data_IF_869626074383
#
_entry.id   IF_869626074383
#
_cell.length_a   1.000
_cell.length_b   1.000
_cell.length_c   1.000
_cell.angle_alpha   90.00
_cell.angle_beta   90.00
_cell.angle_gamma   90.00
#
_symmetry.space_group_name_H-M   'P 1'
#
loop_
_entity.id
_entity.type
_entity.pdbx_description
1 polymer ?
#
# COMPACT_ATOMS: atom_id res chain seq x y z
N UNK A 1 2.14 -1.41 -17.32
CA UNK A 1 1.55 -2.27 -16.25
C UNK A 1 -0.04 -3.18 -16.61
N UNK A 2 -0.65 -2.65 -17.36
CA UNK A 2 -1.76 -3.87 -18.07
C UNK A 2 -1.24 -5.36 -18.41
N UNK A 3 -0.41 -5.33 -18.66
CA UNK A 3 0.07 -6.80 -19.74
C UNK A 3 0.54 -7.83 -18.15
N UNK A 4 1.33 -7.16 -17.04
CA UNK A 4 1.40 -7.40 -15.93
C UNK A 4 0.68 -7.78 -15.35
N UNK A 5 -0.75 -7.45 -15.31
CA UNK A 5 -2.40 -7.21 -14.12
C UNK A 5 -3.05 -8.72 -14.78
N UNK A 6 -3.15 -8.42 -16.18
CA UNK A 6 -3.86 -9.56 -17.11
C UNK A 6 -3.34 -10.99 -17.17
N UNK A 7 -1.99 -10.57 -17.49
CA UNK A 7 -0.88 -11.67 -17.85
C UNK A 7 -0.62 -12.19 -16.31
N UNK A 8 0.04 -11.74 -15.48
CA UNK A 8 0.30 -12.36 -14.77
C UNK A 8 -0.36 -13.06 -13.47
N UNK A 9 -1.95 -12.94 -13.78
CA UNK A 9 -2.51 -13.63 -12.70
C UNK A 9 -2.91 -14.98 -13.72
N UNK A 10 -2.62 -15.03 -14.70
CA UNK A 10 -2.62 -15.97 -15.31
C UNK A 10 -1.79 -17.42 -15.48
N UNK A 11 -0.52 -16.31 -15.29
CA UNK A 11 1.07 -17.40 -15.33
C UNK A 11 1.22 -17.69 -13.15
N UNK A 12 0.51 -16.76 -12.70
CA UNK A 12 0.67 -17.34 -11.36
C UNK A 12 0.14 -18.84 -10.95
N UNK A 13 -0.97 -19.40 -12.01
CA UNK A 13 -1.53 -19.82 -12.23
C UNK A 13 -1.09 -21.79 -12.22
N UNK A 14 0.10 -21.28 -13.12
CA UNK A 14 0.83 -22.35 -13.40
C UNK A 14 1.82 -22.77 -12.22
N UNK A 15 2.22 -21.88 -11.21
CA UNK A 15 3.05 -22.57 -9.99
C UNK A 15 4.33 -22.29 -10.40
N UNK A 16 4.95 -22.38 -8.84
CA UNK A 16 6.23 -22.49 -9.10
C UNK A 16 7.16 -23.56 -10.16
N UNK A 17 6.83 -24.19 -9.84
CA UNK A 17 7.63 -25.93 -10.74
C UNK A 17 7.43 -25.37 -12.16
N UNK A 18 6.06 -24.65 -12.90
CA UNK A 18 6.47 -24.67 -14.64
C UNK A 18 7.05 -23.06 -14.70
N UNK A 19 6.78 -22.25 -13.76
CA UNK A 19 7.30 -20.56 -14.22
C UNK A 19 8.88 -20.15 -13.49
N UNK A 20 9.31 -21.44 -12.34
CA UNK A 20 10.25 -20.78 -11.84
C UNK A 20 9.84 -20.23 -10.63
N UNK A 21 10.73 -20.28 -9.61
CA UNK A 21 10.24 -20.10 -7.79
C UNK A 21 10.41 -18.53 -8.19
N UNK A 22 11.37 -18.31 -8.70
CA UNK A 22 12.27 -16.52 -8.85
C UNK A 22 10.71 -15.86 -9.40
N UNK A 23 10.39 -16.19 -10.59
CA UNK A 23 9.67 -15.47 -11.48
C UNK A 23 8.24 -15.45 -10.88
N UNK A 24 7.42 -16.43 -9.85
CA UNK A 24 6.75 -16.83 -9.34
C UNK A 24 6.08 -15.78 -8.44
N UNK A 25 7.80 -15.79 -7.34
CA UNK A 25 7.78 -14.52 -5.97
C UNK A 25 7.34 -13.68 -6.53
N UNK A 26 8.58 -13.17 -7.98
CA UNK A 26 8.13 -11.98 -8.21
C UNK A 26 6.71 -11.50 -8.48
N UNK A 27 6.15 -11.74 -9.25
CA UNK A 27 4.64 -11.70 -9.42
C UNK A 27 3.94 -11.58 -8.64
N UNK A 28 3.98 -12.45 -7.50
CA UNK A 28 3.39 -12.43 -5.99
C UNK A 28 3.99 -11.32 -5.44
N UNK A 29 4.99 -10.46 -5.50
CA UNK A 29 5.72 -9.40 -4.56
C UNK A 29 4.60 -8.58 -5.27
N UNK A 30 4.58 -8.23 -6.75
CA UNK A 30 4.04 -7.46 -7.65
C UNK A 30 2.72 -7.41 -7.04
N UNK A 31 1.51 -7.93 -6.52
CA UNK A 31 0.56 -7.71 -6.12
C UNK A 31 0.12 -7.29 -4.90
N UNK A 32 1.37 -7.80 -3.51
CA UNK A 32 1.35 -7.64 -2.20
C UNK A 32 2.34 -5.72 -2.39
N UNK A 33 3.21 -5.79 -2.71
CA UNK A 33 3.63 -4.54 -3.11
C UNK A 33 2.95 -3.45 -3.44
N UNK A 34 1.62 -3.51 -3.84
CA UNK A 34 0.76 -2.26 -3.94
C UNK A 34 -0.18 -2.13 -2.61
N UNK A 35 -0.35 -2.65 -1.50
CA UNK A 35 -0.90 -2.93 -0.26
C UNK A 35 0.03 -2.46 0.93
N UNK A 36 1.07 -2.70 0.71
CA UNK A 36 2.31 -2.71 1.82
C UNK A 36 2.37 -1.07 2.59
N UNK A 37 2.51 0.11 1.47
CA UNK A 37 2.42 1.24 1.56
C UNK A 37 1.01 1.25 2.36
N UNK A 38 0.01 1.55 2.10
CA UNK A 38 -1.04 1.70 2.81
C UNK A 38 -1.34 1.12 4.38
N UNK A 39 -0.75 0.50 4.27
CA UNK A 39 -0.70 -0.27 5.87
C UNK A 39 -0.21 0.22 7.13
N UNK A 40 0.64 1.04 6.82
CA UNK A 40 1.09 1.94 7.68
C UNK A 40 0.35 3.36 7.81
N UNK A 41 -0.71 3.73 6.56
CA UNK A 41 -1.26 5.04 6.89
C UNK A 41 -2.33 4.71 7.35
N UNK A 42 -3.13 3.23 7.25
CA UNK A 42 -4.48 2.59 8.23
C UNK A 42 -3.98 2.72 9.36
N UNK A 43 -3.01 1.87 9.92
CA UNK A 43 -2.47 1.59 10.87
C UNK A 43 -2.78 2.55 12.06
N UNK A 44 -1.37 3.24 11.88
CA UNK A 44 -1.41 4.81 12.69
C UNK A 44 -2.29 5.75 12.63
N UNK A 45 -3.14 5.78 11.18
CA UNK A 45 -4.52 6.58 11.24
C UNK A 45 -5.58 6.45 12.10
N UNK A 46 -5.76 5.09 12.14
CA UNK A 46 -6.56 4.26 13.38
C UNK A 46 -6.23 4.50 15.00
N UNK A 47 -4.56 4.12 15.01
CA UNK A 47 -4.39 4.33 16.22
C UNK A 47 -4.56 5.62 17.05
N UNK A 48 -4.38 6.47 15.69
CA UNK A 48 -3.96 8.08 16.22
C UNK A 48 -5.45 8.39 16.39
N UNK A 49 -6.79 8.20 16.25
CA UNK A 49 -8.16 8.73 16.39
C UNK A 49 -8.60 7.84 17.58
N UNK A 50 -8.10 6.45 17.69
CA UNK A 50 -8.45 5.86 18.83
C UNK A 50 -8.25 6.00 20.29
N UNK A 51 -6.46 5.84 20.08
CA UNK A 51 -5.82 6.09 21.38
C UNK A 51 -5.05 7.17 21.39
N UNK A 52 -4.38 8.13 20.99
CA UNK A 52 -3.58 9.20 20.98
C UNK A 52 -2.88 9.59 19.54
N UNK A 53 -2.84 11.06 18.89
CA UNK A 53 -2.35 11.93 18.07
C UNK A 53 -0.85 11.72 17.96
N UNK A 54 -0.01 11.18 19.05
CA UNK A 54 1.09 10.92 18.65
C UNK A 54 1.66 9.83 18.59
N UNK A 55 0.91 8.68 17.61
CA UNK A 55 1.27 7.83 16.89
C UNK A 55 1.74 8.61 15.19
N UNK A 56 0.53 9.84 15.21
CA UNK A 56 1.23 10.03 13.68
C UNK A 56 2.25 10.89 14.12
N UNK A 57 2.86 11.47 14.77
CA UNK A 57 4.56 11.52 15.05
C UNK A 57 5.38 10.99 15.31
N UNK A 58 4.85 9.35 15.66
CA UNK A 58 6.06 8.27 15.20
C UNK A 58 5.82 7.72 14.26
N UNK A 59 4.37 7.92 13.31
CA UNK A 59 4.67 7.47 12.16
C UNK A 59 5.06 8.34 10.94
N UNK A 60 5.42 9.57 10.99
CA UNK A 60 5.99 10.50 10.27
C UNK A 60 7.72 10.25 10.64
N UNK A 61 7.75 10.29 12.08
CA UNK A 61 8.98 10.29 12.04
C UNK A 61 9.75 9.10 11.45
N UNK A 62 9.07 8.13 11.58
CA UNK A 62 9.49 6.54 11.03
C UNK A 62 9.47 6.64 10.14
N UNK A 63 8.82 7.45 8.99
CA UNK A 63 8.81 7.41 7.68
C UNK A 63 10.05 8.14 6.94
N UNK A 64 10.02 9.49 7.50
CA UNK A 64 11.30 10.74 7.44
C UNK A 64 12.40 9.77 7.92
N UNK A 65 12.56 8.69 8.91
CA UNK A 65 13.96 7.35 8.78
C UNK A 65 14.18 6.95 7.84
N UNK A 66 13.32 6.14 7.99
CA UNK A 66 13.33 4.93 6.77
C UNK A 66 13.47 5.32 5.19
N UNK A 67 13.00 6.50 5.27
CA UNK A 67 13.39 7.42 3.62
C UNK A 67 14.20 7.87 3.87
N UNK A 68 14.78 8.67 4.41
CA UNK A 68 15.84 9.15 4.62
C UNK A 68 17.38 8.15 4.17
N UNK A 69 17.29 6.88 5.27
CA UNK A 69 18.26 5.62 4.54
C UNK A 69 17.80 5.10 3.24
N UNK A 70 16.99 4.86 2.74
CA UNK A 70 16.80 4.32 1.28
C UNK A 70 16.80 5.34 0.74
N UNK A 71 16.84 7.06 0.77
CA UNK A 71 17.15 7.80 -0.63
C UNK A 71 18.67 8.22 -0.28
N UNK A 72 19.24 7.81 0.69
CA UNK A 72 20.63 8.29 0.68
C UNK A 72 21.48 7.10 0.58
N UNK A 73 20.95 5.86 0.43
CA UNK A 73 21.95 4.51 -0.22
C UNK A 73 21.09 4.95 -1.87
N UNK A 74 19.95 4.95 -2.02
CA UNK A 74 20.33 5.29 -3.82
C UNK A 74 20.96 6.61 -3.84
N UNK A 75 21.46 7.64 -3.15
CA UNK A 75 21.91 8.72 -3.55
C UNK A 75 23.60 8.38 -3.39
N UNK A 76 24.25 7.46 -2.51
CA UNK A 76 25.23 7.19 -2.24
C UNK A 76 25.86 6.58 -3.62
N UNK A 77 24.94 5.45 -4.30
CA UNK A 77 25.20 4.96 -5.69
C UNK A 77 24.96 5.83 -6.90
N UNK A 78 23.99 6.46 -7.30
CA UNK A 78 24.13 7.80 -7.80
C UNK A 78 24.76 8.87 -7.90
N UNK A 79 25.68 8.98 -6.98
CA UNK A 79 26.81 10.00 -6.43
C UNK A 79 26.06 11.35 -6.02
N UNK A 80 24.51 11.29 -6.30
CA UNK A 80 23.79 12.45 -5.87
C UNK A 80 22.79 12.38 -4.53
N UNK A 81 23.20 12.93 -3.62
CA UNK A 81 21.49 13.04 -2.74
C UNK A 81 20.97 14.46 -2.76
N UNK A 82 19.90 14.70 -1.78
CA UNK A 82 19.42 15.53 -1.77
C UNK A 82 18.17 15.53 -0.61
N UNK A 83 17.95 16.76 0.42
CA UNK A 83 16.79 16.60 1.49
C UNK A 83 15.60 16.03 1.29
N UNK A 84 15.10 16.57 -0.72
CA UNK A 84 13.72 16.36 -0.61
C UNK A 84 13.62 14.75 -1.25
N UNK A 85 14.15 14.09 -1.11
CA UNK A 85 14.42 12.69 -2.11
C UNK A 85 13.94 11.86 -0.83
N UNK A 86 13.72 11.78 0.43
CA UNK A 86 12.81 11.05 1.35
C UNK A 86 11.35 11.37 1.31
N UNK A 87 11.22 12.29 0.84
CA UNK A 87 9.93 12.87 0.86
C UNK A 87 8.91 12.60 -0.67
N UNK A 88 9.88 12.76 -1.72
CA UNK A 88 9.72 12.42 -3.15
C UNK A 88 8.90 10.54 -2.96
N UNK A 89 10.22 9.82 -2.60
CA UNK A 89 10.38 8.45 -2.71
C UNK A 89 8.85 8.05 -2.10
N UNK A 90 8.51 8.46 -0.52
CA UNK A 90 7.65 8.38 -0.31
C UNK A 90 6.29 8.61 -0.72
N UNK A 91 6.03 9.83 -1.70
CA UNK A 91 5.42 10.21 -2.29
C UNK A 91 4.98 9.03 -3.61
N UNK A 92 6.02 9.20 -3.96
CA UNK A 92 5.80 8.28 -5.70
C UNK A 92 5.35 6.27 -4.80
N UNK A 93 5.66 6.37 -3.26
CA UNK A 93 5.15 5.18 -2.98
C UNK A 93 4.04 4.88 -2.90
N UNK A 94 3.31 5.86 -2.13
CA UNK A 94 1.94 6.12 -1.99
C UNK A 94 0.82 5.85 -3.23
N UNK A 95 1.57 7.37 -4.02
CA UNK A 95 0.61 7.37 -5.01
C UNK A 95 0.69 6.56 -5.88
N UNK A 96 1.70 5.88 -6.12
CA UNK A 96 2.22 4.69 -7.02
C UNK A 96 1.35 3.71 -6.96
N UNK A 97 1.29 2.77 -5.85
CA UNK A 97 0.26 1.72 -5.06
C UNK A 97 -0.97 2.59 -5.04
N UNK A 98 -1.78 4.01 -4.81
CA UNK A 98 -2.99 4.26 -5.38
C UNK A 98 -3.26 3.78 -6.27
N UNK A 99 -2.62 4.39 -7.53
CA UNK A 99 -2.62 4.22 -9.11
C UNK A 99 -2.79 3.00 -9.43
N UNK A 100 -1.82 1.91 -8.83
CA UNK A 100 -1.63 0.58 -9.02
C UNK A 100 -3.03 -0.43 -9.16
N UNK A 101 -4.10 0.20 -7.33
CA UNK A 101 -4.60 -0.20 -6.97
C UNK A 101 -5.38 0.09 -7.95
N UNK A 102 -5.97 1.24 -8.41
CA UNK A 102 -6.86 2.04 -9.41
C UNK A 102 -6.95 1.47 -10.35
N UNK A 103 -6.02 1.22 -11.06
CA UNK A 103 -5.88 0.69 -12.07
C UNK A 103 -6.19 -0.94 -12.37
N UNK A 104 -5.59 -1.81 -11.15
CA UNK A 104 -5.97 -2.96 -11.41
C UNK A 104 -7.77 -3.61 -11.39
N UNK A 105 -8.38 -2.47 -10.72
CA UNK A 105 -9.93 -2.76 -10.38
C UNK A 105 -10.55 -2.01 -12.00
N UNK A 106 -9.84 -1.52 -12.56
CA UNK A 106 -10.20 -0.71 -13.60
C UNK A 106 -9.31 -1.23 -15.15
N UNK A 107 -9.53 -1.89 -15.37
CA UNK A 107 -8.91 -2.34 -16.78
C UNK A 107 -9.07 -1.73 -18.23
N UNK A 108 -10.03 -1.48 -17.97
CA UNK A 108 -11.25 -0.61 -19.08
C UNK A 108 -10.45 0.79 -19.44
N UNK A 109 -9.66 1.42 -18.25
CA UNK A 109 -9.07 2.66 -18.17
C UNK A 109 -7.75 2.54 -19.17
N UNK A 110 -7.17 1.45 -19.32
CA UNK A 110 -5.80 1.38 -19.63
C UNK A 110 -6.25 1.32 -21.48
N UNK A 111 -5.26 2.18 -21.63
CA UNK A 111 -4.93 2.28 -23.19
C UNK A 111 -3.78 1.76 -23.76
N UNK A 112 -3.49 1.52 -24.67
CA UNK A 112 -2.53 0.52 -25.50
C UNK A 112 -2.49 1.65 -26.10
N UNK A 113 -0.89 2.50 -26.64
CA UNK A 113 -0.56 3.22 -27.82
C UNK A 113 -0.52 2.86 -29.24
N UNK A 114 -0.46 1.37 -29.35
CA UNK A 114 -0.34 0.56 -30.67
C UNK A 114 -1.28 -0.66 -30.81
N UNK A 115 -2.86 -0.35 -30.19
CA UNK A 115 -3.91 -1.17 -30.48
C UNK A 115 -4.91 0.18 -30.49
N UNK A 116 -5.72 0.00 -31.63
CA UNK A 116 -7.09 0.46 -31.35
C UNK A 116 -8.16 0.28 -30.98
N UNK A 117 -8.40 0.12 -30.07
CA UNK A 117 -9.41 -0.65 -28.56
C UNK A 117 -9.98 0.29 -28.34
N UNK A 118 -10.20 1.54 -28.85
CA UNK A 118 -11.27 2.47 -28.49
C UNK A 118 -12.63 2.71 -29.25
N UNK A 119 -13.08 1.46 -30.15
CA UNK A 119 -14.64 1.26 -30.75
C UNK A 119 -15.33 0.77 -29.89
N UNK A 120 -16.34 1.29 -29.29
CA UNK A 120 -17.09 1.16 -28.24
C UNK A 120 -18.02 0.58 -29.03
N UNK A 121 -18.32 -1.20 -29.27
CA UNK A 121 -19.68 -1.71 -29.48
C UNK A 121 -20.71 -1.05 -28.84
N UNK A 122 -21.96 -1.13 -30.17
CA UNK A 122 -22.97 -1.15 -29.16
C UNK A 122 -23.53 -1.96 -27.65
N UNK A 123 -22.82 -3.37 -28.14
CA UNK A 123 -23.19 -4.00 -26.94
C UNK A 123 -22.63 -3.98 -25.32
N UNK A 124 -21.61 -3.26 -25.57
CA UNK A 124 -20.67 -2.37 -24.41
C UNK A 124 -21.80 -1.22 -23.15
N UNK A 125 -22.86 -0.87 -24.33
CA UNK A 125 -23.79 -0.22 -23.84
C UNK A 125 -25.22 -0.69 -23.22
N UNK A 126 -24.91 -1.71 -23.39
CA UNK A 126 -26.28 -2.57 -22.57
C UNK A 126 -25.56 -3.86 -21.46
N UNK A 127 -24.51 -3.42 -21.58
CA UNK A 127 -23.86 -4.49 -20.25
C UNK A 127 -24.41 -3.73 -18.70
N UNK A 128 -25.34 -4.12 -17.65
CA UNK A 128 -25.44 -3.55 -16.54
C UNK A 128 -24.17 -2.89 -15.58
N UNK A 129 -24.30 -2.02 -15.01
CA UNK A 129 -23.84 -0.62 -14.87
C UNK A 129 -22.06 -1.12 -14.55
N UNK A 130 -20.94 -0.58 -15.02
CA UNK A 130 -19.95 -0.15 -14.28
C UNK A 130 -19.42 0.15 -12.81
N UNK A 131 -20.78 0.06 -11.79
CA UNK A 131 -20.30 0.15 -10.87
C UNK A 131 -20.12 -1.15 -10.33
N UNK A 132 -19.75 -2.44 -10.58
CA UNK A 132 -18.92 -3.41 -10.61
C UNK A 132 -17.74 -3.14 -10.23
N UNK A 133 -17.14 -2.43 -10.90
CA UNK A 133 -15.58 -2.45 -10.75
C UNK A 133 -15.53 -1.46 -8.83
N UNK A 134 -15.98 -0.15 -9.21
CA UNK A 134 -16.10 0.60 -8.27
C UNK A 134 -16.71 0.00 -6.75
N UNK A 135 -17.39 -0.69 -6.81
CA UNK A 135 -17.96 -1.93 -5.75
C UNK A 135 -16.63 -2.51 -5.01
N UNK A 136 -16.04 -3.46 -6.37
CA UNK A 136 -15.23 -4.49 -5.84
C UNK A 136 -14.04 -3.56 -5.45
N UNK A 137 -13.62 -2.14 -6.02
CA UNK A 137 -12.49 -1.57 -5.29
C UNK A 137 -12.81 -1.03 -3.73
N UNK A 138 -14.33 -0.89 -3.43
CA UNK A 138 -14.74 -0.50 -2.42
C UNK A 138 -14.48 -1.21 -1.06
N UNK A 139 -15.12 -2.84 -1.96
CA UNK A 139 -15.41 -3.45 -1.20
C UNK A 139 -13.36 -4.63 -0.37
N UNK A 140 -12.60 -4.15 -1.70
CA UNK A 140 -11.11 -4.26 -1.12
C UNK A 140 -10.61 -3.45 -0.20
N UNK A 141 -10.89 -2.27 -0.64
CA UNK A 141 -10.28 -1.70 0.71
C UNK A 141 -11.02 -1.66 1.63
N UNK A 142 -11.95 -2.35 2.01
CA UNK A 142 -12.71 -1.95 3.00
C UNK A 142 -11.99 -3.62 3.73
N UNK A 143 -12.11 -4.56 2.90
CA UNK A 143 -11.39 -6.07 3.17
C UNK A 143 -9.58 -5.93 3.76
N UNK A 144 -9.42 -4.56 3.27
CA UNK A 144 -7.97 -4.28 3.79
C UNK A 144 -7.90 -3.94 4.77
N UNK A 145 -8.59 -2.74 5.53
CA UNK A 145 -8.94 -2.11 6.59
C UNK A 145 -9.11 -2.99 7.41
N UNK A 146 -10.33 -3.65 7.40
CA UNK A 146 -10.65 -4.73 7.89
C UNK A 146 -9.78 -5.86 8.41
N UNK A 147 -8.84 -6.29 7.86
CA UNK A 147 -7.56 -7.33 8.08
C UNK A 147 -6.30 -6.73 8.13
N UNK A 148 -6.59 -4.93 8.50
CA UNK A 148 -5.41 -4.53 9.22
C UNK A 148 -6.04 -3.89 10.74
N UNK A 149 -7.34 -3.76 11.08
CA UNK A 149 -7.99 -3.70 12.41
C UNK A 149 -7.88 -4.90 13.15
N UNK A 150 -7.93 -6.50 12.14
CA UNK A 150 -7.84 -7.48 13.13
C UNK A 150 -6.50 -7.50 13.17
N UNK A 151 -5.79 -7.89 12.41
CA UNK A 151 -4.05 -8.24 12.71
C UNK A 151 -3.42 -7.10 13.85
N UNK A 152 -4.00 -6.01 13.93
CA UNK A 152 -3.22 -5.27 14.71
C UNK A 152 -3.62 -5.10 16.09
N UNK A 153 -5.20 -5.39 15.92
CA UNK A 153 -5.86 -6.02 17.48
C UNK A 153 -6.12 -4.20 17.81
N UNK A 154 -5.92 -3.55 16.75
CA UNK A 154 -5.87 -1.80 17.24
C UNK A 154 -7.15 -1.04 17.73
N UNK A 155 -8.19 -1.67 17.98
CA UNK A 155 -9.52 -1.41 18.39
C UNK A 155 -9.42 -2.02 19.84
N UNK A 156 -8.68 -3.09 20.54
CA UNK A 156 -8.65 -3.23 21.91
C UNK A 156 -8.09 -1.99 22.66
N UNK A 157 -8.83 -2.49 24.02
CA UNK A 157 -8.48 -0.95 24.95
C UNK A 157 -7.30 -2.09 25.61
N UNK A 158 -5.84 -1.85 25.24
CA UNK A 158 -5.02 -2.84 25.32
C UNK A 158 -3.58 -1.57 26.29
N UNK A 159 -2.95 -2.16 27.12
CA UNK A 159 -1.93 -1.20 27.65
C UNK A 159 -0.83 -0.62 26.35
N UNK A 160 -0.88 -1.60 25.85
CA UNK A 160 0.56 -1.65 24.43
C UNK A 160 -0.07 -0.29 23.37
N UNK A 161 -0.83 0.20 23.92
CA UNK A 161 -1.72 1.90 23.31
C UNK A 161 -1.49 2.92 23.84
N UNK A 162 -1.20 2.61 25.44
CA UNK A 162 -1.64 4.03 26.28
C UNK A 162 0.21 4.28 26.68
N UNK A 163 0.04 5.09 25.73
CA UNK A 163 1.64 5.92 25.65
C UNK A 163 2.25 6.79 26.91
N UNK A 164 0.93 7.23 27.68
CA UNK A 164 1.38 7.73 29.22
C UNK A 164 1.44 6.93 29.88
N UNK A 165 0.53 6.26 30.20
CA UNK A 165 1.18 4.76 31.46
C UNK A 165 2.67 4.38 31.02
N UNK A 166 3.03 4.41 30.11
CA UNK A 166 4.95 4.19 30.10
C UNK A 166 5.57 5.17 30.55
N UNK A 167 5.38 6.55 30.75
CA UNK A 167 5.76 7.87 30.74
C UNK A 167 5.70 7.44 32.45
N UNK A 168 4.27 7.68 33.07
CA UNK A 168 4.15 7.17 34.27
C UNK A 168 5.06 6.28 35.41
N UNK A 169 5.05 5.50 34.28
CA UNK A 169 5.63 3.90 35.23
C UNK A 169 7.14 4.54 34.97
N UNK A 170 8.19 5.19 33.70
CA UNK A 170 9.13 5.12 33.57
C UNK A 170 9.86 6.61 34.39
N UNK A 171 8.61 7.77 34.73
CA UNK A 171 8.80 8.26 35.85
C UNK A 171 8.56 7.68 37.38
N UNK A 172 8.28 6.81 37.68
CA UNK A 172 7.98 6.83 38.76
C UNK A 172 9.37 5.42 39.20
N UNK A 173 9.67 4.74 38.22
CA UNK A 173 10.83 4.25 38.69
C UNK A 173 12.16 4.62 38.12
N UNK A 174 12.30 6.06 37.72
CA UNK A 174 13.33 6.73 37.36
C UNK A 174 13.58 8.08 37.57
N UNK A 175 12.18 8.55 38.90
CA UNK A 175 12.48 9.19 39.89
C UNK A 175 12.67 10.72 39.09
N UNK A 176 12.05 11.57 38.14
CA UNK A 176 12.27 12.62 38.07
C UNK A 176 11.50 13.78 38.91
#
# INVERSE_FOLDING_TARGET
FGNMARGGSKALKLGPRRLGWFTWLALMDQKASMWTPLFGIVFFGLASVLHDPAFLAIYVLWIAMTRTVHSSLVGLVARRWHPVFPALTYYGQVVGAAIKIFVSHNPNVQKWTRQNTGKRSAADAAALPRADSKVMLVASLVAFASIVVLISNVASDSPRFDLRTEDLAAELIHGY
#
